data_IF_169805718664
#
_entry.id   IF_169805718664
#
_cell.length_a   1.000
_cell.length_b   1.000
_cell.length_c   1.000
_cell.angle_alpha   90.00
_cell.angle_beta   90.00
_cell.angle_gamma   90.00
#
_symmetry.space_group_name_H-M   'P 1'
#
loop_
_entity.id
_entity.type
_entity.pdbx_description
1 polymer ?
#
# COMPACT_ATOMS: atom_id res chain seq x y z
N UNK A 1 -23.06 22.17 -4.79
CA UNK A 1 -21.81 22.77 -3.72
C UNK A 1 -21.04 21.42 -3.63
N UNK A 2 -20.21 21.54 -4.26
CA UNK A 2 -18.87 20.74 -4.89
C UNK A 2 -17.54 20.65 -3.66
N UNK A 3 -17.18 19.51 -3.58
CA UNK A 3 -16.40 19.28 -2.33
C UNK A 3 -15.22 18.39 -2.99
N UNK A 4 -13.76 18.94 -2.46
CA UNK A 4 -12.69 18.26 -2.94
C UNK A 4 -12.09 17.81 -1.22
N UNK A 5 -11.36 16.79 -1.38
CA UNK A 5 -10.40 16.08 -0.21
C UNK A 5 -9.09 16.15 -0.18
N UNK A 6 -8.14 17.08 0.95
CA UNK A 6 -7.02 17.13 0.92
C UNK A 6 -6.62 16.00 1.86
N UNK A 7 -5.82 15.32 1.20
CA UNK A 7 -5.00 14.20 2.46
C UNK A 7 -3.69 14.40 2.38
N UNK A 8 -3.32 14.00 3.92
CA UNK A 8 -1.82 13.89 4.54
C UNK A 8 -1.56 12.98 4.41
N UNK A 9 -0.61 11.96 4.32
CA UNK A 9 -0.62 9.96 4.30
C UNK A 9 -0.08 9.98 5.28
N UNK A 10 1.13 11.15 6.19
CA UNK A 10 1.83 11.31 7.11
C UNK A 10 3.38 10.47 7.10
N UNK A 11 3.50 10.44 5.49
CA UNK A 11 5.34 10.50 5.46
C UNK A 11 5.61 11.12 4.69
N UNK A 12 4.96 12.47 4.38
CA UNK A 12 5.51 13.58 4.03
C UNK A 12 4.77 14.46 2.22
N UNK A 13 4.09 13.17 2.29
CA UNK A 13 3.43 13.25 0.70
C UNK A 13 1.79 13.76 1.08
N UNK A 14 1.34 14.20 -0.12
CA UNK A 14 -0.13 15.34 0.31
C UNK A 14 -0.55 14.61 -1.20
N UNK A 15 -2.06 14.30 -1.38
CA UNK A 15 -2.64 14.61 -2.13
C UNK A 15 -3.81 15.65 -1.94
N UNK A 16 -4.59 16.26 -3.20
CA UNK A 16 -5.81 16.43 -3.29
C UNK A 16 -6.44 16.41 -4.27
N UNK A 17 -8.14 15.74 -4.37
CA UNK A 17 -9.06 15.42 -5.38
C UNK A 17 -9.06 16.15 -5.95
N UNK A 18 -9.87 15.92 -6.91
CA UNK A 18 -10.78 17.03 -8.09
C UNK A 18 -12.29 16.85 -7.17
N UNK A 19 -12.54 18.34 -7.39
CA UNK A 19 -13.90 18.49 -6.72
C UNK A 19 -15.20 16.97 -7.28
N UNK A 20 -15.93 16.79 -6.15
CA UNK A 20 -17.06 15.87 -6.57
C UNK A 20 -18.06 16.59 -5.90
N UNK A 21 -19.19 16.41 -6.31
CA UNK A 21 -20.69 16.41 -5.98
C UNK A 21 -20.61 16.15 -4.50
N UNK A 22 -21.32 16.72 -3.57
CA UNK A 22 -21.99 16.52 -1.91
C UNK A 22 -22.46 15.24 -2.44
N UNK A 23 -21.94 13.50 -1.22
CA UNK A 23 -22.88 12.96 -0.81
C UNK A 23 -22.15 11.81 -1.86
N UNK A 24 -21.15 12.14 -3.00
CA UNK A 24 -20.61 11.26 -3.22
C UNK A 24 -19.37 10.90 -3.17
N UNK A 25 -19.06 9.51 -3.02
CA UNK A 25 -17.72 9.01 -2.51
C UNK A 25 -16.85 8.96 -3.44
N UNK A 26 -15.61 9.28 -2.41
CA UNK A 26 -14.33 9.40 -3.23
C UNK A 26 -13.24 8.39 -2.60
N UNK A 27 -12.74 7.56 -3.65
CA UNK A 27 -11.62 6.64 -2.85
C UNK A 27 -9.97 7.34 -3.49
N UNK A 28 -8.72 7.67 -2.69
CA UNK A 28 -7.57 7.69 -3.06
C UNK A 28 -6.60 6.43 -2.47
N UNK A 29 -6.10 6.10 -3.50
CA UNK A 29 -4.53 5.02 -2.61
C UNK A 29 -3.20 5.35 -3.07
N UNK A 30 -2.90 5.36 -1.62
CA UNK A 30 -1.53 5.50 -1.50
C UNK A 30 -0.93 3.94 -1.01
N UNK A 31 0.55 4.54 -1.27
CA UNK A 31 1.61 3.10 -0.48
C UNK A 31 2.75 3.92 -0.14
N UNK A 32 2.99 3.41 1.04
CA UNK A 32 4.04 3.69 2.22
C UNK A 32 5.06 2.94 1.69
N UNK A 33 6.39 3.38 1.48
CA UNK A 33 7.86 2.57 0.75
C UNK A 33 8.54 1.99 2.15
N UNK A 34 8.35 2.17 3.42
CA UNK A 34 9.07 2.20 4.63
C UNK A 34 7.73 1.19 5.45
N UNK A 35 8.16 0.62 6.49
CA UNK A 35 7.81 0.18 7.80
C UNK A 35 7.36 1.12 8.67
N UNK A 36 6.02 1.14 9.01
CA UNK A 36 6.15 2.58 10.29
C UNK A 36 5.07 2.22 10.67
N UNK A 37 4.47 3.26 11.77
CA UNK A 37 3.47 3.83 12.23
C UNK A 37 3.38 5.22 11.37
N UNK A 38 2.06 5.10 10.75
CA UNK A 38 1.69 6.62 10.00
C UNK A 38 0.37 7.46 10.32
N UNK A 39 0.59 8.52 10.74
CA UNK A 39 -0.91 9.56 11.01
C UNK A 39 -1.33 9.80 10.01
N UNK A 40 -2.58 10.03 9.84
CA UNK A 40 -3.02 10.20 7.96
C UNK A 40 -3.96 11.27 8.49
N UNK A 41 -4.25 12.44 7.73
CA UNK A 41 -5.39 13.22 7.94
C UNK A 41 -6.01 13.45 6.93
N UNK A 42 -7.17 14.02 6.79
CA UNK A 42 -8.12 14.34 5.70
C UNK A 42 -9.27 15.67 6.31
N UNK A 43 -9.06 16.84 5.17
CA UNK A 43 -9.94 17.62 4.90
C UNK A 43 -10.88 17.82 4.30
N UNK A 44 -11.99 18.11 4.07
CA UNK A 44 -13.14 18.59 3.12
C UNK A 44 -12.98 19.90 2.73
N UNK A 45 -12.70 20.39 1.30
CA UNK A 45 -12.61 22.18 1.22
C UNK A 45 -13.99 22.02 0.24
N UNK A 46 -14.91 23.15 0.29
CA UNK A 46 -15.37 23.16 -0.73
C UNK A 46 -14.94 24.57 -1.86
N UNK A 47 -15.96 24.44 -2.78
CA UNK A 47 -15.72 25.54 -3.66
C UNK A 47 -15.62 26.53 -4.18
N UNK A 48 -16.29 27.46 -2.61
CA UNK A 48 -15.63 28.48 -2.53
C UNK A 48 -14.69 28.73 -1.44
N UNK A 49 -14.02 27.80 -1.19
CA UNK A 49 -12.53 27.89 -0.40
C UNK A 49 -12.89 27.67 1.35
N UNK A 50 -14.25 27.12 1.73
CA UNK A 50 -14.38 26.83 2.67
C UNK A 50 -14.12 25.21 3.47
N UNK A 51 -13.00 25.16 4.49
CA UNK A 51 -12.01 23.95 4.80
C UNK A 51 -13.08 23.82 6.14
N UNK A 52 -13.60 22.35 5.90
CA UNK A 52 -14.21 21.50 7.52
C UNK A 52 -13.57 20.81 8.15
N UNK A 53 -13.77 20.41 9.40
CA UNK A 53 -13.28 19.89 10.07
C UNK A 53 -11.76 18.48 9.52
N UNK A 54 -10.99 18.60 10.29
CA UNK A 54 -9.70 17.22 9.78
C UNK A 54 -10.06 16.48 10.95
N UNK A 55 -10.17 15.38 10.01
CA UNK A 55 -10.33 13.98 10.47
C UNK A 55 -8.47 13.19 10.48
N UNK A 56 -8.26 12.45 11.47
CA UNK A 56 -7.18 11.58 11.57
C UNK A 56 -7.27 9.94 11.58
N UNK A 57 -6.33 9.56 11.45
CA UNK A 57 -6.35 7.39 11.43
C UNK A 57 -4.88 7.03 11.78
N UNK A 58 -4.64 6.37 12.07
CA UNK A 58 -3.42 5.79 12.38
C UNK A 58 -3.31 4.42 11.47
N UNK A 59 -2.24 4.45 11.11
CA UNK A 59 -1.76 2.98 10.28
C UNK A 59 -0.59 2.59 10.30
N UNK A 60 -0.74 1.02 10.74
CA UNK A 60 0.57 0.16 11.05
C UNK A 60 1.13 -0.17 9.60
N UNK A 61 2.46 0.15 8.91
CA UNK A 61 2.67 -0.59 7.64
C UNK A 61 3.69 -1.48 8.12
N UNK A 62 3.46 -2.93 7.98
CA UNK A 62 4.63 -3.93 7.59
C UNK A 62 4.91 -4.33 6.43
N UNK A 63 6.61 -4.68 6.25
CA UNK A 63 7.16 -5.04 5.86
C UNK A 63 6.40 -6.26 4.85
N UNK A 64 6.04 -6.88 4.11
CA UNK A 64 5.87 -8.10 3.25
C UNK A 64 7.44 -8.57 3.73
N UNK A 65 7.34 -9.40 4.07
CA UNK A 65 8.57 -10.34 4.83
C UNK A 65 8.50 -11.27 3.01
N UNK A 66 9.73 -11.09 2.38
CA UNK A 66 9.78 -11.91 0.91
C UNK A 66 10.01 -13.11 1.56
N UNK A 67 9.19 -14.45 1.76
CA UNK A 67 8.85 -15.35 1.51
C UNK A 67 9.08 -15.72 0.13
N UNK A 68 9.98 -16.63 -0.02
CA UNK A 68 10.34 -16.74 -1.03
C UNK A 68 10.81 -15.65 -2.22
N UNK A 69 11.87 -14.99 -2.37
CA UNK A 69 12.66 -13.82 -3.04
C UNK A 69 12.46 -13.75 -4.41
N UNK A 70 11.52 -13.38 -5.30
CA UNK A 70 11.99 -13.72 -6.78
C UNK A 70 13.11 -14.16 -7.39
N UNK A 71 14.38 -13.88 -7.13
CA UNK A 71 15.36 -14.33 -7.27
C UNK A 71 15.66 -16.49 -6.84
N UNK A 72 15.38 -16.53 -5.70
CA UNK A 72 15.32 -18.06 -5.93
C UNK A 72 14.73 -18.80 -6.93
N UNK A 73 12.93 -17.66 -7.14
CA UNK A 73 12.22 -18.46 -8.56
C UNK A 73 12.76 -18.39 -9.84
N UNK A 74 13.49 -17.18 -9.37
CA UNK A 74 14.44 -17.15 -11.20
C UNK A 74 15.53 -18.09 -11.07
N UNK A 75 16.13 -18.31 -10.01
CA UNK A 75 16.99 -19.15 -10.05
C UNK A 75 16.64 -20.63 -10.36
N UNK A 76 15.61 -21.35 -9.74
CA UNK A 76 15.08 -22.17 -10.12
C UNK A 76 14.18 -22.45 -11.50
N UNK A 77 13.66 -21.21 -12.10
CA UNK A 77 13.52 -21.08 -13.55
C UNK A 77 14.67 -21.02 -14.58
N UNK A 78 15.49 -20.55 -14.14
CA UNK A 78 16.99 -20.58 -14.85
C UNK A 78 17.86 -22.15 -14.82
N UNK A 79 17.97 -22.87 -14.11
CA UNK A 79 18.46 -23.93 -14.03
C UNK A 79 17.06 -25.26 -13.76
N UNK A 80 17.13 -25.66 -15.14
CA UNK A 80 16.03 -26.85 -15.60
C UNK A 80 16.11 -28.39 -14.47
N UNK A 81 16.96 -28.28 -14.24
CA UNK A 81 17.08 -29.36 -13.42
C UNK A 81 17.72 -29.27 -11.49
N UNK A 82 17.27 -28.22 -10.93
CA UNK A 82 17.29 -27.87 -9.68
C UNK A 82 15.84 -28.40 -9.31
N UNK A 83 14.86 -27.81 -9.65
CA UNK A 83 13.73 -28.19 -9.41
C UNK A 83 12.79 -29.75 -8.43
N UNK A 84 13.52 -31.14 -9.68
CA UNK A 84 13.39 -31.71 -9.71
C UNK A 84 14.06 -32.63 -8.94
N UNK A 85 15.43 -31.99 -8.20
CA UNK A 85 16.63 -32.71 -7.55
C UNK A 85 15.82 -32.17 -6.16
N UNK A 86 15.91 -30.89 -5.73
CA UNK A 86 15.32 -30.41 -4.68
C UNK A 86 14.02 -31.32 -4.10
N UNK A 87 12.90 -31.27 -5.02
CA UNK A 87 11.97 -32.13 -4.94
C UNK A 87 12.21 -33.29 -4.39
N UNK A 88 13.14 -34.57 -5.37
CA UNK A 88 13.74 -36.12 -5.07
C UNK A 88 14.23 -35.58 -3.18
N UNK A 89 15.29 -34.40 -3.10
CA UNK A 89 16.08 -34.83 -2.18
C UNK A 89 15.19 -34.50 -0.65
N UNK A 90 13.90 -33.53 -0.93
CA UNK A 90 12.90 -33.00 0.17
C UNK A 90 12.48 -34.80 0.65
N UNK A 91 11.76 -35.35 -0.51
CA UNK A 91 11.02 -36.11 -0.61
C UNK A 91 12.00 -37.87 0.17
N UNK A 92 13.20 -37.91 -0.01
CA UNK A 92 13.91 -38.62 1.10
C UNK A 92 14.29 -38.71 2.13
N UNK A 93 13.97 -36.41 2.65
CA UNK A 93 14.47 -36.64 3.80
C UNK A 93 12.87 -36.32 4.90
N UNK A 94 11.84 -36.94 4.19
CA UNK A 94 10.46 -36.77 5.13
C UNK A 94 9.80 -35.30 5.33
N UNK A 95 10.51 -34.47 4.46
CA UNK A 95 9.48 -33.16 4.55
C UNK A 95 8.33 -33.08 3.50
#
# INVERSE_FOLDING_TARGET
HDVRFIIDWGDGENETTSFTGSGTDKTAYHSWSEEGTYILTVKAEDEYGAIGDEIWGEINIKKKSKLFNASIMQFLQNHPNLFPLLQKLLQNLGL
#
